data_IF_023351246968
#
_entry.id   IF_023351246968
#
_cell.length_a   1.000
_cell.length_b   1.000
_cell.length_c   1.000
_cell.angle_alpha   90.00
_cell.angle_beta   90.00
_cell.angle_gamma   90.00
#
_symmetry.space_group_name_H-M   'P 1'
#
loop_
_entity.id
_entity.type
_entity.pdbx_description
1 polymer ?
#
# COMPACT_ATOMS: atom_id res chain seq x y z
N UNK A 1 -20.59 -20.87 -7.89
CA UNK A 1 -19.14 -21.17 -8.38
C UNK A 1 -18.10 -20.54 -7.54
N UNK A 2 -18.13 -21.63 -6.44
CA UNK A 2 -16.68 -20.96 -5.35
C UNK A 2 -15.34 -21.35 -6.31
N UNK A 3 -14.39 -20.04 -5.84
CA UNK A 3 -13.18 -19.03 -6.27
C UNK A 3 -12.02 -20.56 -5.96
N UNK A 4 -12.69 -21.29 -5.04
CA UNK A 4 -12.05 -22.54 -4.54
C UNK A 4 -10.72 -22.94 -5.08
N UNK A 5 -10.55 -22.50 -6.28
CA UNK A 5 -9.15 -23.80 -6.99
C UNK A 5 -8.25 -23.37 -7.67
N UNK A 6 -8.03 -22.32 -7.89
CA UNK A 6 -7.03 -21.02 -9.07
C UNK A 6 -5.87 -20.73 -8.31
N UNK A 7 -5.48 -20.57 -7.02
CA UNK A 7 -4.58 -19.84 -6.78
C UNK A 7 -3.44 -20.82 -5.46
N UNK A 8 -3.04 -21.79 -5.81
CA UNK A 8 -2.07 -22.89 -5.24
C UNK A 8 -0.68 -22.52 -6.09
N UNK A 9 -0.16 -21.06 -5.74
CA UNK A 9 1.20 -20.89 -6.29
C UNK A 9 1.98 -21.59 -4.48
N UNK A 10 2.36 -22.42 -4.54
CA UNK A 10 3.11 -22.70 -3.10
C UNK A 10 4.07 -23.05 -3.37
N UNK A 11 5.03 -21.33 -2.70
CA UNK A 11 6.45 -21.59 -2.41
C UNK A 11 5.94 -22.71 -1.32
N UNK A 12 7.76 -23.95 -1.64
CA UNK A 12 7.38 -25.44 -1.26
C UNK A 12 7.26 -25.26 0.52
N UNK A 13 6.05 -25.75 0.79
CA UNK A 13 5.72 -26.27 2.55
C UNK A 13 5.12 -25.20 3.30
N UNK A 14 4.35 -24.63 2.51
CA UNK A 14 2.91 -23.74 3.38
C UNK A 14 1.88 -24.45 3.68
N UNK A 15 1.10 -24.80 4.55
CA UNK A 15 -0.38 -25.31 4.07
C UNK A 15 -1.40 -24.29 4.27
N UNK A 16 -2.21 -23.53 3.59
CA UNK A 16 -2.58 -22.03 3.56
C UNK A 16 -4.14 -23.03 3.33
N UNK A 17 -4.61 -22.82 4.57
CA UNK A 17 -6.08 -23.21 4.50
C UNK A 17 -7.03 -21.48 4.17
N UNK A 18 -7.99 -22.13 3.34
CA UNK A 18 -8.95 -20.70 2.85
C UNK A 18 -9.83 -19.95 4.10
N UNK A 19 -9.78 -20.71 5.20
CA UNK A 19 -10.10 -20.02 7.17
C UNK A 19 -9.01 -18.86 7.26
N UNK A 20 -8.01 -19.26 6.74
CA UNK A 20 -6.36 -17.90 7.29
C UNK A 20 -6.78 -16.95 7.01
N UNK A 21 -6.17 -15.57 7.71
CA UNK A 21 -6.74 -14.40 7.41
C UNK A 21 -6.04 -13.30 6.31
N UNK A 22 -6.89 -12.54 6.27
CA UNK A 22 -6.03 -11.49 5.09
C UNK A 22 -4.98 -10.93 6.07
N UNK A 23 -3.78 -10.85 6.19
CA UNK A 23 -2.90 -9.89 6.89
C UNK A 23 -2.70 -8.66 5.93
N UNK A 24 -3.21 -7.21 6.85
CA UNK A 24 -3.45 -6.37 6.32
C UNK A 24 -2.40 -5.26 6.84
N UNK A 25 -0.91 -4.57 6.38
CA UNK A 25 -0.29 -3.38 7.38
C UNK A 25 -0.32 -1.97 7.17
N UNK A 26 -0.47 -0.97 7.61
CA UNK A 26 0.41 0.04 7.46
C UNK A 26 1.05 0.58 8.31
N UNK A 27 2.47 1.87 7.77
CA UNK A 27 3.09 2.35 8.41
C UNK A 27 2.51 3.26 9.76
N UNK A 28 1.18 3.60 9.75
CA UNK A 28 0.36 4.00 10.38
C UNK A 28 -1.32 3.48 10.74
N UNK A 29 -2.20 4.49 10.90
CA UNK A 29 -3.46 4.37 10.68
C UNK A 29 -4.59 4.56 8.92
N UNK A 30 -3.48 4.80 8.31
CA UNK A 30 -4.22 5.55 6.89
C UNK A 30 -4.42 3.96 6.21
N UNK A 31 -4.04 2.98 6.59
CA UNK A 31 -4.50 1.45 5.98
C UNK A 31 -5.75 1.06 6.93
N UNK A 32 -6.63 1.48 7.47
CA UNK A 32 -7.81 1.06 7.51
C UNK A 32 -8.76 1.52 6.92
N UNK A 33 -8.88 2.66 5.68
CA UNK A 33 -9.89 2.84 4.76
C UNK A 33 -9.54 1.50 3.94
N UNK A 34 -7.92 0.37 3.87
CA UNK A 34 -8.34 -0.53 3.20
C UNK A 34 -9.35 -1.45 3.78
N UNK A 35 -9.00 -1.56 4.78
CA UNK A 35 -9.46 -2.53 5.81
C UNK A 35 -10.89 -2.16 5.60
N UNK A 36 -11.91 -1.35 5.66
CA UNK A 36 -13.22 -0.74 5.79
C UNK A 36 -14.09 -1.52 4.44
N UNK A 37 -13.45 -0.94 3.21
CA UNK A 37 -13.39 -2.00 1.74
C UNK A 37 -13.37 -3.03 1.55
N UNK A 38 -12.58 -3.87 2.37
CA UNK A 38 -12.07 -5.33 2.41
C UNK A 38 -13.28 -5.67 3.32
N UNK A 39 -13.61 -5.01 4.09
CA UNK A 39 -14.96 -5.72 4.86
C UNK A 39 -16.52 -4.96 4.57
N UNK A 40 -16.34 -4.49 3.16
CA UNK A 40 -17.81 -4.39 2.41
C UNK A 40 -17.55 -5.43 1.64
N UNK A 41 -16.53 -5.75 0.35
CA UNK A 41 -16.39 -6.26 -0.68
C UNK A 41 -16.04 -7.93 -0.12
N UNK A 42 -15.28 -7.94 1.12
CA UNK A 42 -15.71 -9.23 1.42
C UNK A 42 -15.35 -9.58 2.71
N UNK A 43 -17.05 -9.60 2.78
CA UNK A 43 -17.64 -9.37 4.13
C UNK A 43 -17.57 -10.78 5.10
N UNK A 44 -16.53 -12.33 4.73
CA UNK A 44 -16.51 -13.10 5.02
C UNK A 44 -15.11 -13.71 5.40
N UNK A 45 -14.41 -12.81 5.09
CA UNK A 45 -13.30 -13.12 5.21
C UNK A 45 -13.02 -11.84 6.57
N UNK A 46 -11.81 -13.31 7.23
CA UNK A 46 -11.46 -12.60 8.23
C UNK A 46 -9.74 -11.65 8.41
N UNK A 47 -9.97 -10.71 8.69
CA UNK A 47 -9.18 -9.44 8.50
C UNK A 47 -8.02 -9.61 9.84
N UNK A 48 -6.79 -9.33 9.45
CA UNK A 48 -5.74 -9.02 10.56
C UNK A 48 -5.33 -7.93 10.20
N UNK A 49 -5.82 -6.69 11.08
CA UNK A 49 -4.12 -5.48 10.74
C UNK A 49 -3.45 -5.02 12.08
N UNK A 50 -2.34 -4.76 10.84
CA UNK A 50 -1.14 -3.97 12.10
C UNK A 50 -1.05 -3.17 11.62
N UNK A 51 -1.26 -1.64 12.56
CA UNK A 51 -0.21 -0.38 12.12
C UNK A 51 0.68 0.02 12.90
N UNK A 52 1.66 0.34 12.15
CA UNK A 52 2.97 0.15 13.22
C UNK A 52 3.31 1.93 13.10
N UNK A 53 2.36 2.14 14.28
CA UNK A 53 2.25 3.33 15.10
C UNK A 53 3.39 3.72 15.54
N UNK A 54 4.24 3.23 16.28
CA UNK A 54 5.53 3.34 17.53
C UNK A 54 6.72 3.44 16.52
N UNK A 55 6.83 3.55 15.06
CA UNK A 55 7.61 3.92 14.28
C UNK A 55 7.48 4.81 12.58
N UNK A 56 5.98 5.84 13.26
CA UNK A 56 5.46 6.86 12.38
C UNK A 56 6.38 7.91 12.17
N UNK A 57 6.81 8.59 11.17
CA UNK A 57 6.43 8.32 10.06
C UNK A 57 7.18 7.47 9.01
N UNK A 58 6.74 6.75 8.32
CA UNK A 58 7.83 6.07 7.23
C UNK A 58 8.63 7.16 6.35
N UNK A 59 7.47 8.23 5.91
CA UNK A 59 7.09 8.76 4.39
C UNK A 59 8.64 9.31 4.43
N UNK A 60 9.40 9.73 5.29
CA UNK A 60 10.93 10.67 5.51
C UNK A 60 12.05 9.62 5.90
N UNK A 61 12.66 8.25 6.00
CA UNK A 61 13.05 7.40 6.12
C UNK A 61 13.68 7.07 5.29
N UNK A 62 15.10 6.13 5.50
CA UNK A 62 15.63 5.80 4.13
C UNK A 62 14.90 4.19 3.62
N UNK A 63 15.26 4.13 2.39
CA UNK A 63 14.71 2.99 1.56
C UNK A 63 14.90 1.63 2.79
N UNK A 64 16.22 1.71 3.39
CA UNK A 64 16.60 0.39 4.15
C UNK A 64 16.08 0.37 5.40
N UNK A 65 15.44 1.20 5.92
CA UNK A 65 15.09 1.61 7.19
C UNK A 65 13.45 1.16 6.83
N UNK A 66 12.75 1.32 5.57
CA UNK A 66 11.27 1.27 5.01
C UNK A 66 11.71 -0.46 4.94
N UNK A 67 12.20 -0.85 4.07
CA UNK A 67 12.49 -1.94 3.72
C UNK A 67 12.41 -3.03 5.27
N UNK A 68 13.24 -2.54 6.12
CA UNK A 68 13.69 -3.09 7.15
C UNK A 68 12.42 -3.60 8.25
N UNK A 69 11.99 -2.16 8.46
CA UNK A 69 10.36 -2.11 9.02
C UNK A 69 9.20 -3.11 9.12
N UNK A 70 9.32 -2.72 7.16
CA UNK A 70 8.13 -3.81 6.32
C UNK A 70 8.26 -5.25 6.55
N UNK A 71 9.11 -5.78 6.21
CA UNK A 71 10.16 -6.63 6.49
C UNK A 71 9.06 -7.45 8.21
N UNK A 72 9.70 -6.78 9.02
CA UNK A 72 9.21 -7.06 10.34
C UNK A 72 7.95 -6.74 11.12
N UNK A 73 7.06 -5.70 9.94
CA UNK A 73 5.48 -6.12 10.26
C UNK A 73 4.97 -7.06 9.22
N UNK A 74 5.52 -7.29 7.79
CA UNK A 74 5.08 -8.75 7.58
C UNK A 74 4.94 -10.06 8.09
N UNK A 75 6.88 -9.95 8.40
CA UNK A 75 6.39 -11.36 9.27
C UNK A 75 5.74 -11.51 10.80
N UNK A 76 5.51 -9.80 11.12
CA UNK A 76 4.40 -10.63 12.64
C UNK A 76 3.39 -10.73 12.13
N UNK A 77 2.75 -10.63 10.70
CA UNK A 77 1.36 -11.08 10.38
C UNK A 77 1.20 -12.21 10.06
N UNK A 78 2.66 -12.67 9.52
CA UNK A 78 3.16 -14.00 9.53
C UNK A 78 2.53 -15.13 10.51
N UNK A 79 3.23 -14.48 11.90
CA UNK A 79 2.53 -15.27 12.71
C UNK A 79 1.57 -15.86 13.37
N UNK A 80 0.43 -14.61 12.70
CA UNK A 80 -0.71 -15.16 13.26
C UNK A 80 -1.93 -15.72 11.74
N UNK A 81 -1.16 -16.90 11.46
CA UNK A 81 -1.82 -17.60 9.97
C UNK A 81 -2.67 -16.72 9.25
N UNK A 82 -1.52 -15.65 8.36
CA UNK A 82 -2.34 -14.95 7.39
C UNK A 82 -2.18 -16.04 6.07
N UNK A 83 -3.39 -16.19 5.30
CA UNK A 83 -3.45 -16.75 3.58
C UNK A 83 -2.81 -15.58 2.50
N UNK A 84 -2.31 -14.69 3.06
CA UNK A 84 -1.64 -13.43 2.33
C UNK A 84 -1.74 -12.23 2.97
N UNK A 85 -0.87 -11.02 2.73
CA UNK A 85 0.07 -9.91 3.38
C UNK A 85 -0.64 -9.17 2.04
N UNK A 86 -1.14 -7.85 2.48
CA UNK A 86 -1.47 -6.61 1.78
C UNK A 86 -0.48 -5.73 2.66
N UNK A 87 0.19 -4.70 1.75
CA UNK A 87 0.77 -3.45 2.34
C UNK A 87 -0.15 -2.24 1.92
N UNK A 88 -1.39 -2.05 2.97
CA UNK A 88 -1.92 -0.72 2.44
C UNK A 88 -1.11 0.66 2.82
N UNK A 89 -0.17 0.36 2.66
CA UNK A 89 0.89 1.77 2.83
C UNK A 89 1.14 1.71 1.38
N UNK A 90 1.27 3.49 0.85
CA UNK A 90 1.75 4.04 -0.12
C UNK A 90 3.12 3.89 -0.05
N UNK A 91 4.04 4.29 0.89
CA UNK A 91 5.45 4.03 0.95
C UNK A 91 6.11 2.88 1.01
N UNK A 92 5.20 1.66 2.16
CA UNK A 92 5.59 0.66 2.10
C UNK A 92 5.74 0.27 0.41
N UNK A 93 4.52 -0.43 -0.53
CA UNK A 93 4.02 -0.23 -1.41
C UNK A 93 5.46 0.29 -2.23
N UNK A 94 5.65 1.51 -2.24
CA UNK A 94 6.58 1.89 -3.19
C UNK A 94 7.98 1.66 -3.09
N UNK A 95 8.16 1.47 -1.94
CA UNK A 95 9.99 1.62 -1.80
C UNK A 95 10.36 -0.12 -1.35
N UNK A 96 9.47 -1.09 -0.99
CA UNK A 96 9.38 -2.37 -0.39
C UNK A 96 9.06 -3.59 -1.11
N UNK A 97 7.90 -3.12 -1.75
CA UNK A 97 7.21 -3.87 -2.73
C UNK A 97 7.69 -5.35 -3.13
N UNK A 98 8.25 -5.09 -3.92
CA UNK A 98 9.08 -5.89 -4.62
C UNK A 98 9.93 -6.99 -3.49
N UNK A 99 10.62 -6.63 -2.80
CA UNK A 99 11.58 -7.21 -1.40
C UNK A 99 10.33 -7.88 -1.05
N UNK A 100 9.28 -7.84 -0.54
CA UNK A 100 8.06 -8.55 0.13
C UNK A 100 7.79 -9.42 -0.45
N UNK A 101 7.32 -9.03 -1.91
CA UNK A 101 7.29 -10.15 -3.11
C UNK A 101 7.78 -11.29 -2.97
N UNK A 102 9.11 -11.06 -3.18
CA UNK A 102 10.79 -11.91 -3.18
C UNK A 102 10.49 -12.46 -1.99
N UNK A 103 10.63 -12.26 -0.90
CA UNK A 103 10.91 -12.64 0.49
C UNK A 103 9.81 -13.47 1.43
N UNK A 104 8.19 -12.92 1.05
CA UNK A 104 7.62 -13.56 1.86
C UNK A 104 7.32 -14.81 1.13
N UNK A 105 6.64 -16.14 2.08
CA UNK A 105 6.24 -17.09 1.97
C UNK A 105 4.63 -17.53 1.39
N UNK A 106 3.97 -16.12 1.81
CA UNK A 106 2.51 -16.08 1.16
C UNK A 106 2.43 -15.36 0.58
N UNK A 107 1.19 -15.25 -0.84
CA UNK A 107 0.88 -14.24 -1.76
C UNK A 107 1.13 -12.55 -0.86
N UNK A 108 1.19 -11.53 -1.84
CA UNK A 108 1.59 -9.99 -1.26
C UNK A 108 1.02 -9.64 -2.29
N UNK A 109 0.41 -8.48 -1.58
CA UNK A 109 0.12 -7.40 -2.70
C UNK A 109 0.30 -5.87 -1.99
N UNK A 110 0.75 -4.58 -2.80
CA UNK A 110 0.69 -3.68 -2.15
C UNK A 110 -0.53 -2.78 -3.20
N UNK A 111 -0.52 -1.61 -2.72
CA UNK A 111 -1.61 -0.70 -2.78
C UNK A 111 -1.04 0.21 -4.49
N UNK A 112 0.91 0.28 -5.00
CA UNK A 112 1.10 1.03 -6.17
C UNK A 112 0.46 -0.13 -7.12
N UNK A 113 0.05 -1.24 -7.60
CA UNK A 113 -0.06 -1.82 -8.96
C UNK A 113 -2.09 -1.45 -9.13
N UNK A 114 -2.71 -2.06 -8.44
CA UNK A 114 -4.00 -1.15 -8.05
C UNK A 114 -3.99 -0.04 -8.49
N UNK A 115 -3.77 0.93 -7.90
CA UNK A 115 -3.57 1.99 -8.30
C UNK A 115 -3.38 2.84 -9.19
N UNK A 116 -1.85 2.38 -9.86
CA UNK A 116 -1.64 2.62 -11.42
C UNK A 116 -2.96 1.94 -12.52
N UNK A 117 -3.32 0.82 -12.49
CA UNK A 117 -4.12 0.26 -13.20
C UNK A 117 -5.37 1.17 -13.41
N UNK A 118 -6.09 1.76 -11.95
CA UNK A 118 -7.18 1.94 -12.05
C UNK A 118 -6.78 4.04 -12.67
N UNK A 119 -5.75 4.30 -12.47
CA UNK A 119 -5.39 5.82 -12.93
C UNK A 119 -5.26 5.07 -14.77
N UNK A 120 -4.94 4.31 -15.10
CA UNK A 120 -4.74 3.63 -16.65
C UNK A 120 -5.99 3.94 -17.09
N UNK A 121 -7.12 3.41 -16.15
CA UNK A 121 -8.65 3.34 -16.81
C UNK A 121 -9.56 4.34 -16.90
N UNK A 122 -8.42 5.51 -15.83
CA UNK A 122 -9.61 6.87 -15.49
C UNK A 122 -9.06 7.51 -16.77
N UNK A 123 -7.64 7.82 -17.05
CA UNK A 123 -7.48 9.40 -17.44
C UNK A 123 -8.00 9.09 -19.15
N UNK A 124 -8.50 10.75 -19.42
CA UNK A 124 -8.82 10.83 -20.37
C UNK A 124 -7.77 11.11 -21.47
N UNK A 125 -6.78 12.00 -21.24
CA UNK A 125 -5.64 12.41 -21.72
C UNK A 125 -4.57 12.11 -21.65
N UNK A 126 -4.15 10.86 -20.86
CA UNK A 126 -3.18 11.06 -20.76
C UNK A 126 -1.76 11.16 -19.70
N UNK A 127 -2.47 12.64 -19.10
CA UNK A 127 -1.72 13.38 -17.81
C UNK A 127 -2.19 12.67 -16.53
N UNK A 128 -1.23 12.05 -15.93
CA UNK A 128 -1.42 11.44 -14.24
C UNK A 128 -0.27 12.02 -13.67
N UNK A 129 -0.97 13.09 -12.67
CA UNK A 129 -0.31 13.61 -11.34
C UNK A 129 -0.32 12.96 -10.34
N UNK A 130 1.05 12.11 -9.74
CA UNK A 130 1.28 11.41 -8.46
C UNK A 130 1.79 12.07 -7.24
N UNK A 131 0.99 12.27 -6.33
CA UNK A 131 1.34 13.22 -5.17
C UNK A 131 1.99 11.92 -3.86
N UNK A 132 2.44 12.11 -3.22
CA UNK A 132 2.77 10.87 -2.11
C UNK A 132 4.16 11.74 -1.04
N UNK A 133 4.38 11.00 -0.33
CA UNK A 133 5.46 11.07 0.75
C UNK A 133 6.78 11.18 -0.22
N UNK A 134 7.76 11.95 0.41
CA UNK A 134 9.41 12.29 0.07
C UNK A 134 9.91 10.60 -0.35
N UNK A 135 9.62 9.36 0.24
CA UNK A 135 9.70 8.14 -0.35
C UNK A 135 9.26 7.69 -1.10
N UNK A 136 7.96 8.22 -0.95
CA UNK A 136 6.84 7.49 -2.57
C UNK A 136 7.56 7.83 -3.87
N UNK A 137 7.71 9.26 -3.88
CA UNK A 137 7.94 9.93 -5.15
C UNK A 137 9.30 9.58 -5.64
N UNK A 138 10.42 9.66 -4.69
CA UNK A 138 11.67 9.14 -4.65
C UNK A 138 12.04 7.95 -5.19
N UNK A 139 10.92 6.76 -5.27
CA UNK A 139 11.24 5.66 -5.62
C UNK A 139 10.37 5.36 -7.33
N UNK A 140 9.63 6.46 -7.95
CA UNK A 140 9.33 6.46 -8.97
C UNK A 140 8.68 5.31 -9.19
N UNK A 141 8.09 4.13 -8.14
CA UNK A 141 7.34 3.30 -8.31
C UNK A 141 5.95 3.21 -9.35
N UNK A 142 5.25 4.39 -9.04
CA UNK A 142 3.71 4.28 -9.66
C UNK A 142 4.21 4.94 -11.05
N UNK A 143 5.55 6.29 -11.20
CA UNK A 143 5.48 6.20 -12.66
C UNK A 143 6.06 5.21 -13.14
N UNK A 144 6.98 4.78 -13.07
CA UNK A 144 7.36 3.46 -14.25
C UNK A 144 6.34 2.56 -13.94
N UNK A 145 5.38 1.63 -13.04
CA UNK A 145 4.34 1.11 -13.62
C UNK A 145 3.54 1.79 -14.63
N UNK A 146 2.57 2.98 -14.34
CA UNK A 146 1.94 3.62 -15.59
C UNK A 146 2.98 3.50 -16.62
N UNK A 147 4.29 3.90 -16.87
CA UNK A 147 5.32 4.34 -17.84
C UNK A 147 5.48 2.39 -19.10
N UNK A 148 5.23 1.22 -17.92
CA UNK A 148 5.28 0.14 -18.14
C UNK A 148 3.66 -0.17 -18.59
N UNK A 149 2.48 0.05 -18.20
CA UNK A 149 1.00 -0.11 -19.14
C UNK A 149 0.89 0.59 -20.64
N UNK A 150 1.43 2.17 -20.54
CA UNK A 150 1.23 2.70 -21.67
C UNK A 150 2.43 4.15 -21.68
N UNK A 151 3.39 3.50 -22.01
CA UNK A 151 4.74 4.78 -22.24
C UNK A 151 4.28 5.53 -22.83
N UNK A 152 3.27 6.08 -23.55
CA UNK A 152 3.00 7.20 -23.95
C UNK A 152 2.17 8.44 -22.57
N UNK A 153 1.79 7.60 -21.69
CA UNK A 153 1.77 8.93 -20.07
C UNK A 153 2.58 9.83 -20.19
N UNK A 154 2.10 10.83 -19.45
CA UNK A 154 3.02 12.23 -19.54
C UNK A 154 2.57 12.21 -17.62
N UNK A 155 3.62 11.80 -16.90
CA UNK A 155 3.76 11.33 -15.56
C UNK A 155 4.34 12.54 -14.51
N UNK A 156 3.77 13.67 -13.86
CA UNK A 156 4.24 14.22 -13.19
C UNK A 156 4.40 13.87 -11.61
N UNK A 157 5.18 13.93 -10.71
CA UNK A 157 5.25 13.56 -9.55
C UNK A 157 5.97 14.55 -8.22
N UNK A 158 5.27 14.61 -7.54
CA UNK A 158 5.26 15.96 -6.32
C UNK A 158 5.19 14.97 -5.04
N UNK A 159 6.38 15.32 -4.10
CA UNK A 159 6.27 15.06 -3.21
C UNK A 159 5.66 16.35 -2.10
N UNK A 160 4.46 15.85 -1.16
CA UNK A 160 3.77 16.49 -0.42
C UNK A 160 4.02 15.67 1.09
N UNK A 161 4.76 16.02 1.78
CA UNK A 161 5.42 15.52 3.16
C UNK A 161 4.58 15.82 4.45
N UNK A 162 3.77 17.36 3.85
CA UNK A 162 3.14 17.75 4.92
C UNK A 162 1.65 17.10 5.21
N UNK A 163 1.35 16.65 4.15
CA UNK A 163 -0.25 15.95 3.81
C UNK A 163 -0.69 14.71 4.86
N UNK A 164 -0.07 13.69 4.91
CA UNK A 164 0.20 12.48 5.86
C UNK A 164 -0.15 13.71 7.22
N UNK A 165 1.07 14.21 7.82
CA UNK A 165 0.64 15.06 9.25
C UNK A 165 -0.54 15.52 9.56
N UNK A 166 -0.84 16.14 8.44
CA UNK A 166 -2.62 17.37 8.34
C UNK A 166 -3.62 15.80 8.77
N UNK A 167 -3.09 15.12 7.98
CA UNK A 167 -4.82 14.02 7.62
C UNK A 167 -4.94 13.07 9.00
N UNK A 168 -3.25 12.83 9.47
CA UNK A 168 -3.84 12.45 11.02
C UNK A 168 -3.58 12.90 12.21
N UNK A 169 -3.62 14.11 12.25
CA UNK A 169 -3.84 15.09 13.32
C UNK A 169 -5.04 15.94 13.26
N UNK A 170 -5.77 15.17 12.04
CA UNK A 170 -7.54 15.32 11.70
C UNK A 170 -7.97 16.80 11.05
N UNK A 171 -6.73 17.49 10.06
CA UNK A 171 -6.45 18.79 9.53
C UNK A 171 -7.10 18.31 8.19
N UNK A 172 -8.30 17.87 8.43
CA UNK A 172 -9.04 17.33 6.77
C UNK A 172 -10.25 18.46 6.71
N UNK A 173 -10.04 19.34 7.09
CA UNK A 173 -11.47 20.25 6.10
C UNK A 173 -11.19 21.16 5.18
N UNK A 174 -11.85 21.36 3.90
CA UNK A 174 -10.98 22.35 3.26
C UNK A 174 -11.05 23.95 3.52
N UNK A 175 -12.18 23.99 4.17
CA UNK A 175 -11.53 25.45 5.04
C UNK A 175 -10.37 25.99 6.38
N UNK A 176 -10.19 24.49 6.67
CA UNK A 176 -8.85 24.92 7.77
C UNK A 176 -7.86 25.93 6.83
N UNK A 177 -7.29 26.82 7.78
CA UNK A 177 -6.57 27.79 6.95
C UNK A 177 -4.99 26.98 6.99
N UNK A 178 -4.73 26.21 8.01
CA UNK A 178 -3.45 25.19 7.61
C UNK A 178 -3.59 24.51 6.36
N UNK A 179 -4.70 23.83 6.26
CA UNK A 179 -4.81 22.56 5.02
C UNK A 179 -4.71 23.96 3.73
N UNK A 180 -5.32 25.09 3.70
CA UNK A 180 -5.23 26.35 2.56
C UNK A 180 -3.96 26.46 2.43
N UNK A 181 -3.05 26.86 3.02
CA UNK A 181 -1.51 27.06 3.48
C UNK A 181 -0.57 26.19 2.53
N UNK A 182 -0.90 25.05 3.19
CA UNK A 182 -0.38 23.39 2.16
C UNK A 182 -0.38 23.42 1.45
N UNK A 183 -1.71 23.73 0.40
CA UNK A 183 -2.09 22.96 -0.90
C UNK A 183 -1.53 24.56 -1.87
N UNK A 184 -1.28 26.05 -1.51
CA UNK A 184 -0.77 26.78 -2.37
C UNK A 184 0.36 26.41 -2.50
#
# INVERSE_FOLDING_TARGET
MCIRDRYINVKEGFIMSCQDAIGVFDSGLGGLSAVKEFLHVLPNEKIIYFGDTGRVPYGNRSRETISKYALQDANFLLKHNVKTVVAACGTVSSVAGDMLEEKLSVPYTGVVNPTAFIADRKTKNGKIGIIGTAATISSHSYKLRLEKLNPKYKVYEQACPLFVPLVENGFICRDDQIVRLVIR
#
